data_IF_249485060332
#
_entry.id   IF_249485060332
#
_cell.length_a   1.000
_cell.length_b   1.000
_cell.length_c   1.000
_cell.angle_alpha   90.00
_cell.angle_beta   90.00
_cell.angle_gamma   90.00
#
_symmetry.space_group_name_H-M   'P 1'
#
loop_
_entity.id
_entity.type
_entity.pdbx_description
1 polymer ?
#
# COMPACT_ATOMS: atom_id res chain seq x y z
N UNK A 1 -1.13 10.77 3.08
CA UNK A 1 -2.83 10.95 3.80
C UNK A 1 -3.35 10.40 4.58
N UNK A 2 -4.24 10.51 6.17
CA UNK A 2 -4.23 10.29 6.68
C UNK A 2 -6.23 9.62 6.97
N UNK A 3 -6.41 8.83 6.33
CA UNK A 3 -7.82 8.34 6.29
C UNK A 3 -8.28 7.84 7.66
N UNK A 4 -9.48 8.56 7.95
CA UNK A 4 -9.80 7.94 8.91
C UNK A 4 -10.99 7.16 9.12
N UNK A 5 -10.96 5.95 9.32
CA UNK A 5 -11.15 4.64 9.38
C UNK A 5 -12.86 4.89 10.36
N UNK A 6 -14.02 4.26 9.65
CA UNK A 6 -15.10 4.34 10.65
C UNK A 6 -15.34 3.19 10.88
N UNK A 7 -14.66 1.88 10.26
CA UNK A 7 -14.75 0.12 10.88
C UNK A 7 -13.52 -0.04 10.74
N UNK A 8 -13.10 0.25 12.14
CA UNK A 8 -11.52 -0.58 12.74
C UNK A 8 -11.65 -2.20 12.44
N UNK A 9 -12.94 -3.09 12.46
CA UNK A 9 -12.73 -4.62 11.97
C UNK A 9 -12.10 -4.25 10.59
N UNK A 10 -13.08 -3.71 9.63
CA UNK A 10 -12.43 -3.83 8.14
C UNK A 10 -10.99 -3.18 8.01
N UNK A 11 -10.44 -2.38 9.15
CA UNK A 11 -9.25 -1.81 8.93
C UNK A 11 -8.34 -2.87 9.12
N UNK A 12 -8.67 -3.61 10.36
CA UNK A 12 -7.59 -5.01 10.94
C UNK A 12 -7.46 -5.45 9.58
N UNK A 13 -8.70 -6.38 9.31
CA UNK A 13 -8.23 -7.51 8.46
C UNK A 13 -8.09 -6.88 7.03
N UNK A 14 -8.15 -5.40 6.53
CA UNK A 14 -7.00 -5.18 5.44
C UNK A 14 -5.80 -5.20 5.82
N UNK A 15 -5.13 -4.80 7.01
CA UNK A 15 -3.93 -4.94 7.32
C UNK A 15 -3.51 -6.41 7.37
N UNK A 16 -4.33 -7.50 7.74
CA UNK A 16 -3.95 -8.65 7.87
C UNK A 16 -3.73 -9.26 6.29
N UNK A 17 -4.64 -8.66 5.91
CA UNK A 17 -4.61 -9.29 3.88
C UNK A 17 -3.42 -9.20 3.50
N UNK A 18 -3.19 -7.66 3.55
CA UNK A 18 -2.02 -7.26 3.26
C UNK A 18 -0.70 -7.40 3.48
N UNK A 19 -0.56 -8.26 4.90
CA UNK A 19 0.04 -8.28 5.76
C UNK A 19 0.66 -9.86 4.89
N UNK A 20 -0.21 -10.78 4.81
CA UNK A 20 -0.25 -12.16 4.41
C UNK A 20 0.62 -12.26 2.86
N UNK A 21 -0.15 -10.98 1.77
CA UNK A 21 0.02 -10.60 0.78
C UNK A 21 1.78 -10.68 0.34
N UNK A 22 2.09 -9.57 1.06
CA UNK A 22 3.64 -9.06 1.47
C UNK A 22 4.09 -10.07 1.86
N UNK A 23 4.05 -11.28 2.78
CA UNK A 23 5.03 -12.14 3.02
C UNK A 23 5.05 -13.33 2.02
N UNK A 24 4.63 -13.36 0.87
CA UNK A 24 4.56 -14.39 -0.22
C UNK A 24 5.26 -14.03 -1.31
N UNK A 25 5.27 -12.29 -1.38
CA UNK A 25 5.21 -11.66 -2.54
C UNK A 25 6.36 -10.99 -2.77
N UNK A 26 7.44 -10.82 -3.79
CA UNK A 26 8.41 -9.16 -3.87
C UNK A 26 7.47 -8.83 -5.16
N UNK A 27 8.19 -7.21 -5.42
CA UNK A 27 7.65 -6.69 -6.53
C UNK A 27 6.18 -6.28 -6.68
N UNK A 28 5.95 -5.71 -5.20
CA UNK A 28 4.35 -5.48 -5.62
C UNK A 28 3.56 -4.17 -6.25
N UNK A 29 2.76 -4.52 -6.67
CA UNK A 29 1.84 -3.30 -6.88
C UNK A 29 0.19 -2.98 -6.00
N UNK A 30 0.65 -1.75 -5.17
CA UNK A 30 -1.43 -1.45 -4.91
C UNK A 30 -1.96 -1.90 -5.54
N UNK A 31 -2.33 -1.64 -7.35
CA UNK A 31 -2.96 -2.34 -7.63
C UNK A 31 -3.56 -4.13 -7.79
N UNK A 32 -2.49 -4.70 -7.46
CA UNK A 32 -2.72 -6.02 -7.18
C UNK A 32 -3.16 -6.65 -5.89
N UNK A 33 -2.62 -5.80 -4.67
CA UNK A 33 -3.13 -5.58 -3.15
C UNK A 33 -4.78 -5.29 -3.52
N UNK A 34 -5.29 -4.22 -4.17
CA UNK A 34 -6.67 -4.10 -4.52
C UNK A 34 -7.29 -4.66 -5.09
N UNK A 35 -7.23 -5.62 -5.75
CA UNK A 35 -7.64 -6.65 -6.41
C UNK A 35 -7.86 -7.62 -5.59
N UNK A 36 -7.05 -8.65 -5.01
CA UNK A 36 -6.63 -9.37 -3.51
C UNK A 36 -7.51 -8.55 -2.80
N UNK A 37 -7.50 -7.80 -2.29
CA UNK A 37 -8.30 -7.22 -1.27
C UNK A 37 -9.79 -7.14 -1.38
N UNK A 38 -10.07 -7.12 -2.52
CA UNK A 38 -11.53 -6.77 -2.89
C UNK A 38 -11.85 -5.04 -2.78
N UNK A 39 -11.03 -4.59 -2.28
CA UNK A 39 -10.59 -2.80 -1.88
C UNK A 39 -10.26 -1.78 -2.77
N UNK A 40 -10.81 -0.82 -2.26
CA UNK A 40 -10.25 0.42 -3.46
C UNK A 40 -8.58 1.08 -3.42
N UNK A 41 -8.39 1.35 -4.63
CA UNK A 41 -6.30 1.42 -4.16
C UNK A 41 -6.22 2.28 -3.05
N UNK A 42 -6.92 3.64 -2.88
CA UNK A 42 -6.50 4.43 -2.12
C UNK A 42 -6.42 3.81 -0.76
N UNK A 43 -7.89 2.70 -0.14
CA UNK A 43 -7.40 2.84 1.17
C UNK A 43 -6.59 1.50 1.14
N UNK A 44 -5.95 0.61 0.34
CA UNK A 44 -4.81 0.01 0.48
C UNK A 44 -3.60 0.51 0.48
N UNK A 45 -3.64 1.95 -0.52
CA UNK A 45 -2.38 2.72 -0.42
C UNK A 45 -1.95 3.05 1.08
N UNK A 46 -3.24 3.91 1.72
CA UNK A 46 -3.36 4.07 2.75
C UNK A 46 -2.73 3.13 3.71
N UNK A 47 -3.15 2.11 3.97
CA UNK A 47 -3.48 1.17 4.97
C UNK A 47 -1.20 0.38 4.64
N UNK A 48 -1.08 0.46 3.51
CA UNK A 48 0.43 0.24 2.88
C UNK A 48 1.18 1.27 3.61
N UNK A 49 1.05 3.08 3.47
CA UNK A 49 2.18 3.63 4.07
C UNK A 49 1.99 3.50 5.78
N UNK A 50 0.76 2.94 6.20
CA UNK A 50 1.10 2.63 7.63
C UNK A 50 1.37 1.74 7.78
N UNK A 51 1.61 0.53 7.45
CA UNK A 51 2.17 -0.41 7.81
C UNK A 51 3.68 -0.62 7.39
N UNK A 52 4.47 0.43 6.01
CA UNK A 52 5.58 0.60 6.63
C UNK A 52 6.32 1.91 7.61
N UNK A 53 5.12 2.65 7.62
CA UNK A 53 5.41 3.64 8.39
C UNK A 53 5.97 3.10 9.90
N UNK A 54 4.67 1.88 10.21
CA UNK A 54 4.72 1.18 11.37
C UNK A 54 6.37 0.06 11.24
N UNK A 55 6.90 0.04 10.26
CA UNK A 55 7.63 -0.96 10.32
C UNK A 55 7.89 -2.45 10.46
N UNK A 56 6.46 -2.74 9.29
CA UNK A 56 5.50 -4.21 9.81
C UNK A 56 6.10 -4.63 8.10
N UNK A 57 6.66 -3.76 7.23
CA UNK A 57 6.64 -4.07 6.20
C UNK A 57 7.49 -3.37 5.46
N UNK A 58 8.74 -4.16 4.71
CA UNK A 58 9.52 -3.06 3.89
C UNK A 58 9.25 -2.25 2.85
N UNK A 59 9.75 -1.21 2.88
CA UNK A 59 9.39 -0.42 1.25
C UNK A 59 9.53 -1.15 -0.10
N UNK A 60 11.07 -1.88 0.18
CA UNK A 60 11.44 -2.53 -1.14
C UNK A 60 10.54 -3.45 -0.99
N UNK A 61 9.51 -4.06 -0.75
CA UNK A 61 8.67 -5.46 -1.65
C UNK A 61 7.87 -4.38 -2.51
N UNK A 62 7.80 -3.56 -2.78
CA UNK A 62 7.32 -2.68 -3.59
C UNK A 62 7.55 -2.74 -4.72
N UNK A 63 6.97 -1.92 -6.01
CA UNK A 63 7.77 -1.59 -7.12
C UNK A 63 8.34 -0.09 -6.94
N UNK A 64 9.29 0.23 -7.28
CA UNK A 64 10.05 1.74 -6.73
C UNK A 64 9.37 2.66 -7.56
N UNK A 65 8.75 3.50 -6.33
CA UNK A 65 7.88 4.72 -6.95
C UNK A 65 6.97 4.80 -5.91
N UNK A 66 6.54 4.29 -4.84
CA UNK A 66 5.74 4.09 -3.74
C UNK A 66 5.98 5.37 -3.01
N UNK A 67 7.26 6.10 -2.91
CA UNK A 67 7.52 7.06 -2.26
C UNK A 67 7.72 8.31 -2.35
N UNK A 68 6.32 9.07 -2.85
CA UNK A 68 5.95 10.36 -3.21
C UNK A 68 5.74 10.48 -4.44
N UNK A 69 4.82 11.44 -5.04
CA UNK A 69 4.72 12.03 -6.21
C UNK A 69 5.83 12.56 -6.54
N UNK A 70 7.06 12.38 -6.66
CA UNK A 70 8.41 13.00 -7.05
C UNK A 70 8.37 13.23 -8.69
N UNK A 71 7.42 14.18 -9.01
CA UNK A 71 7.90 14.98 -10.93
C UNK A 71 7.59 14.38 -11.51
N UNK A 72 6.59 14.57 -12.22
CA UNK A 72 6.29 14.67 -14.05
C UNK A 72 6.81 15.58 -14.02
N UNK A 73 7.98 15.96 -13.99
CA UNK A 73 8.59 17.23 -14.54
C UNK A 73 10.07 16.91 -15.47
N UNK A 74 10.38 15.65 -15.78
CA UNK A 74 11.50 14.98 -16.76
C UNK A 74 11.08 14.68 -17.73
N UNK A 75 10.20 14.56 -18.21
CA UNK A 75 9.91 14.18 -19.75
C UNK A 75 9.42 14.55 -20.78
N UNK A 76 9.85 16.08 -20.28
CA UNK A 76 9.81 16.89 -21.77
C UNK A 76 11.68 17.46 -21.67
N UNK A 77 12.65 16.92 -22.27
CA UNK A 77 13.50 17.71 -23.08
C UNK A 77 14.22 17.24 -23.90
#
# INVERSE_FOLDING_TARGET
MKIKWRNENLKIQLKMNILDYVNNNKNISINNLADYTGQEYILVAAVVDELVDEGLIPESHFYRGMGKAQGLENQIK
#
